data_IF_370464376014
#
_entry.id   IF_370464376014
#
_cell.length_a   1.000
_cell.length_b   1.000
_cell.length_c   1.000
_cell.angle_alpha   90.00
_cell.angle_beta   90.00
_cell.angle_gamma   90.00
#
_symmetry.space_group_name_H-M   'P 1'
#
loop_
_entity.id
_entity.type
_entity.pdbx_description
1 polymer ?
#
# COMPACT_ATOMS: atom_id res chain seq x y z
N UNK A 1 0.26 -4.03 12.86
CA UNK A 1 -1.42 -3.64 13.22
C UNK A 1 -2.34 -3.80 14.20
N UNK A 2 -1.83 -5.33 14.52
CA UNK A 2 -2.53 -5.84 15.76
C UNK A 2 -2.15 -5.21 16.88
N UNK A 3 -1.01 -4.90 17.31
CA UNK A 3 -1.39 -4.03 18.54
C UNK A 3 -1.83 -2.67 18.26
N UNK A 4 -2.10 -2.35 17.58
CA UNK A 4 -2.60 -0.51 17.39
C UNK A 4 -4.01 -0.78 18.01
N UNK A 5 -4.15 0.21 19.07
CA UNK A 5 -5.28 0.51 19.81
C UNK A 5 -6.63 0.94 18.81
N UNK A 6 -7.39 0.44 18.88
CA UNK A 6 -8.73 0.27 17.97
C UNK A 6 -8.62 -0.80 17.04
N UNK A 7 -7.67 -1.56 16.51
CA UNK A 7 -7.61 -2.07 15.49
C UNK A 7 -7.96 -3.70 16.02
N UNK A 8 -8.81 -4.59 15.76
CA UNK A 8 -9.61 -5.95 16.01
C UNK A 8 -9.62 -6.75 15.30
N UNK A 9 -9.38 -8.41 15.05
CA UNK A 9 -9.93 -8.58 14.01
C UNK A 9 -8.69 -8.89 12.83
N UNK A 10 -7.68 -8.21 13.14
CA UNK A 10 -6.49 -8.32 12.15
C UNK A 10 -6.13 -9.78 11.67
N UNK A 11 -6.40 -9.68 10.51
CA UNK A 11 -5.64 -11.28 9.78
C UNK A 11 -4.57 -11.07 8.60
N UNK A 12 -3.85 -11.96 8.99
CA UNK A 12 -2.77 -12.09 7.36
C UNK A 12 -3.91 -13.02 6.84
N UNK A 13 -3.86 -12.78 5.09
CA UNK A 13 -4.10 -13.45 4.30
C UNK A 13 -2.99 -14.05 3.11
N UNK A 14 -3.52 -15.14 2.88
CA UNK A 14 -2.13 -16.27 2.14
C UNK A 14 -2.56 -16.34 0.81
N UNK A 15 -3.75 -15.71 0.07
CA UNK A 15 -4.63 -16.15 -1.46
C UNK A 15 -3.58 -15.06 -1.91
N UNK A 16 -3.42 -15.37 -3.24
CA UNK A 16 -2.55 -14.61 -4.09
C UNK A 16 -3.70 -13.84 -5.26
N UNK A 17 -3.27 -12.69 -5.39
CA UNK A 17 -3.30 -11.93 -6.15
C UNK A 17 -4.54 -10.74 -4.88
N UNK A 18 -4.75 -11.04 -3.76
CA UNK A 18 -5.55 -10.34 -3.30
C UNK A 18 -4.31 -9.36 -2.27
N UNK A 19 -5.24 -8.74 -1.20
CA UNK A 19 -4.56 -7.86 -0.48
C UNK A 19 -3.87 -9.10 1.22
N UNK A 20 -2.84 -8.25 1.39
CA UNK A 20 -2.02 -9.06 2.42
C UNK A 20 -2.46 -9.49 3.91
N UNK A 21 -3.26 -8.26 4.43
CA UNK A 21 -3.71 -8.17 5.27
C UNK A 21 -4.92 -7.78 5.85
N UNK A 22 -6.31 -8.57 6.39
CA UNK A 22 -7.44 -7.18 6.74
C UNK A 22 -7.36 -6.95 8.20
N UNK A 23 -8.14 -5.99 8.66
CA UNK A 23 -8.35 -5.44 9.72
C UNK A 23 -9.90 -5.04 9.89
N UNK A 24 -10.23 -4.77 11.01
CA UNK A 24 -11.25 -3.73 11.19
C UNK A 24 -10.68 -2.55 12.44
N UNK A 25 -10.78 -1.65 12.09
CA UNK A 25 -10.70 -0.63 13.09
C UNK A 25 -11.57 0.24 13.42
N UNK A 26 -12.03 0.33 15.34
CA UNK A 26 -13.15 1.41 15.75
C UNK A 26 -14.36 0.75 15.53
N UNK A 27 -14.37 -0.61 15.33
CA UNK A 27 -16.03 -1.42 14.94
C UNK A 27 -16.13 -0.66 13.75
N UNK A 28 -15.59 -0.28 12.55
CA UNK A 28 -16.04 -0.28 11.17
C UNK A 28 -15.82 -1.25 10.32
N UNK A 29 -15.79 -0.53 8.74
CA UNK A 29 -15.72 -1.75 8.09
C UNK A 29 -14.47 -2.69 8.29
N UNK A 30 -14.20 -3.69 7.60
CA UNK A 30 -12.87 -4.26 7.37
C UNK A 30 -12.17 -3.32 6.50
N UNK A 31 -10.72 -3.15 6.98
CA UNK A 31 -9.80 -2.54 6.15
C UNK A 31 -8.99 -3.43 5.83
N UNK A 32 -8.47 -3.21 4.29
CA UNK A 32 -7.38 -4.18 3.52
C UNK A 32 -6.57 -3.48 3.00
N UNK A 33 -5.29 -4.16 3.66
CA UNK A 33 -4.07 -3.85 3.51
C UNK A 33 -3.17 -4.45 2.51
N UNK A 34 -2.25 -3.95 1.58
CA UNK A 34 -1.65 -4.83 0.70
C UNK A 34 0.50 -4.28 1.23
N UNK A 35 1.04 -5.29 1.41
CA UNK A 35 2.58 -4.82 1.55
C UNK A 35 3.36 -5.14 1.25
N UNK A 36 4.41 -4.20 0.55
CA UNK A 36 5.44 -4.10 -0.59
C UNK A 36 6.58 -3.25 0.16
N UNK A 37 7.86 -4.18 -0.02
CA UNK A 37 9.14 -3.72 0.09
C UNK A 37 9.48 -2.33 -1.10
N UNK A 38 10.13 -1.44 -0.58
CA UNK A 38 10.90 -0.54 -1.31
C UNK A 38 11.90 -0.50 -2.14
N UNK A 39 12.10 -0.50 -3.40
CA UNK A 39 13.32 -0.40 -3.91
C UNK A 39 14.63 -0.26 -3.20
N UNK A 40 15.59 -0.95 -3.41
CA UNK A 40 17.06 -1.14 -2.87
C UNK A 40 17.43 0.45 -3.01
N UNK A 41 17.39 0.52 -4.65
CA UNK A 41 17.96 2.30 -4.83
C UNK A 41 17.66 3.12 -4.76
N UNK A 42 17.79 4.18 -4.25
CA UNK A 42 16.98 5.52 -3.85
C UNK A 42 17.37 6.49 -5.05
N UNK A 43 16.73 7.43 -5.79
CA UNK A 43 16.75 8.51 -6.44
C UNK A 43 17.74 8.75 -6.44
N UNK A 44 18.38 9.98 -7.46
CA UNK A 44 19.57 10.78 -7.57
C UNK A 44 19.32 12.29 -6.41
N UNK A 45 18.10 12.00 -6.25
CA UNK A 45 17.38 13.43 -4.99
C UNK A 45 17.61 12.56 -3.73
N UNK A 46 17.98 11.08 -3.48
CA UNK A 46 17.70 10.53 -2.05
C UNK A 46 16.46 10.14 -1.71
N UNK A 47 15.51 9.98 -2.81
CA UNK A 47 14.12 9.71 -3.01
C UNK A 47 14.19 7.93 -2.37
N UNK A 48 13.53 7.48 -1.86
CA UNK A 48 12.53 6.15 -1.98
C UNK A 48 11.32 6.38 -2.80
N UNK A 49 11.27 4.89 -3.08
CA UNK A 49 10.74 4.73 -4.20
C UNK A 49 9.53 2.72 -3.75
N UNK A 50 8.68 2.74 -4.74
CA UNK A 50 7.84 1.44 -4.67
C UNK A 50 8.16 1.25 -6.04
N UNK A 51 8.08 0.02 -6.42
CA UNK A 51 7.84 -0.46 -7.64
C UNK A 51 6.29 -1.39 -7.22
N UNK A 52 5.37 -0.91 -7.62
CA UNK A 52 3.55 -1.03 -7.04
C UNK A 52 2.78 -1.77 -8.01
N UNK A 53 3.45 -3.09 -8.56
CA UNK A 53 2.52 -4.11 -9.20
C UNK A 53 2.57 -5.55 -9.17
N UNK A 54 1.66 -5.68 -9.61
CA UNK A 54 1.67 -7.81 -9.90
C UNK A 54 2.97 -8.11 -10.11
N UNK A 55 3.59 -9.34 -10.12
CA UNK A 55 4.26 -9.80 -10.58
C UNK A 55 3.87 -10.39 -12.17
N UNK A 56 2.75 -10.51 -12.54
CA UNK A 56 2.23 -11.03 -13.71
C UNK A 56 1.13 -10.01 -13.96
N UNK A 57 1.09 -10.22 -15.09
CA UNK A 57 0.04 -9.20 -16.14
C UNK A 57 -0.54 -10.65 -16.84
N UNK A 58 -1.91 -10.05 -17.08
CA UNK A 58 -2.41 -11.09 -18.26
C UNK A 58 -2.21 -10.66 -19.70
N UNK A 59 -2.42 -12.01 -20.39
CA UNK A 59 -1.21 -11.93 -22.28
C UNK A 59 -2.17 -10.88 -22.63
N UNK A 60 -3.20 -10.10 -22.38
CA UNK A 60 -4.33 -9.77 -23.01
C UNK A 60 -4.63 -8.46 -22.67
N UNK A 61 -4.30 -8.06 -21.58
CA UNK A 61 -4.27 -6.93 -20.08
C UNK A 61 -2.75 -6.56 -20.11
N UNK A 62 -1.94 -6.06 -20.46
CA UNK A 62 -1.07 -5.42 -19.88
C UNK A 62 -1.20 -4.57 -18.46
N UNK A 63 -2.29 -3.81 -18.77
CA UNK A 63 -3.04 -3.21 -17.28
C UNK A 63 -3.77 -3.87 -16.52
N UNK A 64 -3.43 -4.59 -16.51
CA UNK A 64 -3.83 -5.98 -15.25
C UNK A 64 -2.72 -6.42 -14.23
N UNK A 65 -1.35 -5.61 -14.83
CA UNK A 65 -0.34 -5.75 -13.55
C UNK A 65 -0.48 -4.61 -12.60
N UNK A 66 -1.34 -3.54 -12.71
CA UNK A 66 -1.30 -2.34 -11.87
C UNK A 66 -2.52 -2.02 -11.19
N UNK A 67 -2.39 -1.91 -9.86
CA UNK A 67 -3.15 -1.74 -9.06
C UNK A 67 -4.83 -0.98 -9.51
N UNK A 68 -6.07 -0.53 -8.92
CA UNK A 68 -6.63 0.11 -8.86
C UNK A 68 -6.76 0.65 -7.74
N UNK A 69 -7.19 1.65 -7.06
CA UNK A 69 -7.43 2.06 -5.96
C UNK A 69 -8.77 1.27 -4.87
N UNK A 70 -9.45 0.61 -5.60
CA UNK A 70 -10.24 -0.50 -5.19
C UNK A 70 -9.85 -2.10 -4.89
N UNK A 71 -8.45 -2.01 -4.98
CA UNK A 71 -8.29 -3.26 -5.02
C UNK A 71 -8.11 -3.47 -3.12
N UNK A 72 -7.55 -2.33 -2.43
CA UNK A 72 -7.14 -2.76 -1.03
C UNK A 72 -7.32 -0.62 -0.66
N UNK A 73 -7.40 -0.57 0.74
CA UNK A 73 -7.92 0.81 1.25
C UNK A 73 -6.24 1.11 1.59
N UNK A 74 -5.11 0.84 1.74
CA UNK A 74 -3.83 1.23 2.29
C UNK A 74 -2.55 0.19 1.93
N UNK A 75 -1.44 0.79 2.05
CA UNK A 75 -0.28 0.40 1.42
C UNK A 75 0.87 0.71 2.34
N UNK A 76 1.32 0.11 2.96
CA UNK A 76 2.04 -0.75 3.71
C UNK A 76 3.88 -0.83 3.13
N UNK A 77 4.38 0.08 3.22
CA UNK A 77 5.52 0.16 2.35
C UNK A 77 7.28 0.23 3.47
N UNK A 78 7.58 -1.32 3.57
CA UNK A 78 8.37 -1.66 4.35
C UNK A 78 9.81 -1.15 3.64
N UNK A 79 10.45 -0.43 4.60
CA UNK A 79 11.63 0.36 4.37
C UNK A 79 12.60 -0.21 4.45
N UNK A 80 13.19 -1.43 5.09
CA UNK A 80 14.11 -2.82 5.90
C UNK A 80 14.80 -2.49 4.40
N UNK A 81 15.21 -2.79 3.19
CA UNK A 81 16.20 -2.15 1.97
C UNK A 81 16.90 -1.23 1.80
N UNK A 82 16.39 -0.17 2.39
CA UNK A 82 17.33 0.94 2.57
C UNK A 82 17.67 1.40 3.64
N UNK A 83 17.26 0.88 4.64
CA UNK A 83 17.36 1.57 6.02
C UNK A 83 18.00 0.51 7.17
N UNK A 84 18.00 -0.36 6.62
CA UNK A 84 18.55 -1.53 7.64
C UNK A 84 17.18 -2.22 9.29
N UNK A 85 15.95 -1.27 8.81
CA UNK A 85 15.29 -1.59 10.00
C UNK A 85 14.16 -1.91 9.73
N UNK A 86 13.32 -2.01 10.75
CA UNK A 86 11.80 -2.95 10.17
C UNK A 86 11.02 -1.44 10.50
N UNK A 87 11.07 -0.24 9.62
CA UNK A 87 10.25 0.72 9.52
C UNK A 87 9.23 0.95 8.36
N UNK A 88 8.57 1.51 8.87
CA UNK A 88 7.22 1.47 7.69
C UNK A 88 6.70 2.73 7.22
N UNK A 89 5.76 3.19 6.07
CA UNK A 89 5.32 4.20 5.84
C UNK A 89 3.96 3.49 5.60
N UNK A 90 3.05 4.45 5.63
CA UNK A 90 1.55 4.08 4.94
C UNK A 90 0.60 5.17 4.43
N UNK A 91 -0.06 4.67 2.99
CA UNK A 91 -0.85 5.75 2.71
C UNK A 91 -1.92 4.95 1.76
N UNK A 92 -3.16 5.73 1.51
CA UNK A 92 -4.34 5.20 1.40
C UNK A 92 -4.14 5.37 -0.21
N UNK A 93 -4.86 4.05 -0.39
CA UNK A 93 -4.71 3.93 -1.93
C UNK A 93 -5.12 5.03 -2.90
N UNK A 94 -6.04 5.74 -2.40
CA UNK A 94 -7.48 6.90 -2.99
C UNK A 94 -6.55 8.30 -3.26
N UNK A 95 -5.22 8.03 -2.49
CA UNK A 95 -4.37 9.58 -2.11
C UNK A 95 -3.12 9.11 -3.44
N UNK A 96 -2.64 7.81 -4.24
CA UNK A 96 -1.79 7.76 -4.90
C UNK A 96 -2.09 8.00 -6.20
N UNK A 97 -1.30 8.38 -7.02
CA UNK A 97 -0.98 8.83 -8.26
C UNK A 97 -1.85 8.05 -9.33
N UNK A 98 -2.17 8.61 -10.31
CA UNK A 98 -2.97 7.65 -11.61
C UNK A 98 -2.33 6.90 -12.27
N UNK A 99 -2.16 5.73 -13.20
CA UNK A 99 -1.40 5.58 -13.81
C UNK A 99 -1.59 6.23 -15.09
N UNK A 100 -0.71 6.65 -16.06
CA UNK A 100 -0.55 7.55 -17.09
C UNK A 100 -1.19 7.18 -18.40
N UNK A 101 -0.76 5.91 -18.72
CA UNK A 101 -1.61 4.53 -19.98
C UNK A 101 -2.59 4.15 -19.17
N UNK A 102 -2.93 3.85 -18.20
CA UNK A 102 -3.74 2.63 -18.13
C UNK A 102 -5.04 2.93 -17.28
N UNK A 103 -5.78 3.57 -17.56
CA UNK A 103 -7.25 4.42 -17.02
C UNK A 103 -7.57 3.41 -16.04
N UNK A 104 -8.03 4.07 -14.66
CA UNK A 104 -8.58 3.37 -13.38
C UNK A 104 -7.26 2.90 -12.37
N UNK A 105 -6.36 3.12 -13.13
CA UNK A 105 -5.05 2.01 -12.34
C UNK A 105 -4.33 3.13 -11.56
N UNK A 106 -3.22 2.65 -10.53
CA UNK A 106 -2.63 3.08 -10.13
C UNK A 106 -1.34 3.66 -10.76
N UNK A 107 -0.12 4.44 -10.77
CA UNK A 107 0.65 4.36 -10.95
C UNK A 107 1.97 3.17 -10.29
N UNK A 108 2.87 2.70 -11.14
CA UNK A 108 3.46 1.31 -10.80
C UNK A 108 4.74 2.00 -9.75
N UNK A 109 5.87 3.05 -10.31
CA UNK A 109 6.43 3.84 -9.37
C UNK A 109 5.53 4.73 -8.67
N UNK A 110 5.90 4.34 -6.87
CA UNK A 110 5.54 5.48 -6.59
C UNK A 110 6.78 5.50 -6.03
N UNK A 111 6.92 7.38 -5.70
CA UNK A 111 7.38 8.10 -4.76
C UNK A 111 7.30 7.96 -3.11
N UNK A 112 7.93 7.79 -2.00
CA UNK A 112 7.31 7.99 -0.77
C UNK A 112 7.51 9.65 -0.67
N UNK A 113 6.20 10.05 -0.31
CA UNK A 113 6.50 11.84 -0.07
C UNK A 113 5.55 11.78 0.92
N UNK A 114 5.10 13.34 1.36
CA UNK A 114 4.50 13.75 2.66
C UNK A 114 3.03 13.07 2.57
N UNK A 115 2.38 12.23 1.20
CA UNK A 115 1.31 11.45 1.37
C UNK A 115 1.34 10.09 2.12
N UNK A 116 2.13 9.68 2.90
CA UNK A 116 3.20 8.80 3.67
C UNK A 116 3.35 8.95 4.96
N UNK A 117 2.89 8.54 5.76
CA UNK A 117 2.91 8.51 7.55
C UNK A 117 2.98 6.92 7.98
N UNK A 118 4.22 7.21 9.38
CA UNK A 118 4.46 6.14 10.24
C UNK A 118 3.53 5.98 10.71
N UNK A 119 2.18 7.00 11.06
CA UNK A 119 1.38 6.56 12.01
C UNK A 119 0.08 5.64 11.45
N UNK A 120 0.07 4.04 12.07
CA UNK A 120 -1.19 3.30 11.74
C UNK A 120 -2.09 4.40 11.63
N UNK A 121 -2.53 4.64 12.94
CA UNK A 121 -4.12 5.51 13.65
C UNK A 121 -4.05 6.37 12.77
N UNK A 122 -3.37 6.89 11.92
CA UNK A 122 -3.58 8.43 11.84
C UNK A 122 -4.29 8.19 10.27
N UNK A 123 -3.97 7.14 9.13
CA UNK A 123 -4.07 6.49 7.77
C UNK A 123 -4.96 5.45 8.22
N UNK A 124 -5.31 5.08 9.37
CA UNK A 124 -6.79 4.03 9.75
C UNK A 124 -7.79 4.97 9.77
N UNK A 125 -7.90 5.81 10.71
CA UNK A 125 -8.50 6.91 10.62
C UNK A 125 -8.99 7.95 9.36
N UNK A 126 -8.28 7.95 8.81
CA UNK A 126 -8.38 8.76 7.90
C UNK A 126 -9.27 7.43 6.34
N UNK A 127 -8.97 6.55 6.45
CA UNK A 127 -9.66 5.81 5.90
C UNK A 127 -11.15 5.93 6.00
N UNK A 128 -11.49 5.49 7.53
CA UNK A 128 -12.62 5.15 7.94
C UNK A 128 -13.61 6.62 7.62
N UNK A 129 -12.86 7.61 7.93
CA UNK A 129 -13.71 9.10 7.38
C UNK A 129 -13.42 9.16 6.07
N UNK A 130 -13.24 9.25 5.23
CA UNK A 130 -13.14 9.02 3.94
C UNK A 130 -13.87 8.39 3.54
#
# INVERSE_FOLDING_TARGET
FEKVEGVTECRRLDGEGGPDIELRYEASRIISVECKNVLRTKTADGSVRLDFQRTRASKRDPCSRYYSSSDFDVVAACLHAVSVRWEYRLARSVDLDPHRNCAGKLSHIVRLDERWTSSVRHVLTAVVNG
#
